data_IF_758709542800
#
_entry.id   IF_758709542800
#
_cell.length_a   1.000
_cell.length_b   1.000
_cell.length_c   1.000
_cell.angle_alpha   90.00
_cell.angle_beta   90.00
_cell.angle_gamma   90.00
#
_symmetry.space_group_name_H-M   'P 1'
#
loop_
_entity.id
_entity.type
_entity.pdbx_description
1 polymer ?
#
# COMPACT_ATOMS: atom_id res chain seq x y z
N UNK A 1 3.56 -64.79 -49.16
CA UNK A 1 3.31 -64.22 -48.20
C UNK A 1 2.68 -62.60 -48.28
N UNK A 2 1.66 -61.96 -48.00
CA UNK A 2 1.43 -60.53 -47.90
C UNK A 2 0.80 -60.52 -46.48
N UNK A 3 2.02 -59.35 -45.87
CA UNK A 3 2.34 -59.02 -44.68
C UNK A 3 0.97 -57.83 -44.86
N UNK A 4 -0.27 -57.24 -43.45
CA UNK A 4 -1.01 -56.53 -43.10
C UNK A 4 -0.38 -55.12 -43.16
N UNK A 5 -0.62 -54.36 -44.02
CA UNK A 5 -0.62 -52.85 -43.54
C UNK A 5 -1.34 -52.55 -42.05
N UNK A 6 -0.57 -52.05 -41.06
CA UNK A 6 -1.42 -51.50 -40.12
C UNK A 6 -1.74 -50.13 -40.06
N UNK A 7 -3.15 -50.06 -40.54
CA UNK A 7 -3.54 -48.76 -40.75
C UNK A 7 -3.66 -47.37 -39.66
N UNK A 8 -2.71 -46.89 -39.31
CA UNK A 8 -3.05 -45.67 -38.40
C UNK A 8 -3.70 -44.67 -38.20
N UNK A 9 -5.16 -44.87 -37.33
CA UNK A 9 -6.10 -43.86 -37.45
C UNK A 9 -5.91 -42.99 -37.08
N UNK A 10 -5.90 -41.57 -38.25
CA UNK A 10 -5.66 -40.31 -37.78
C UNK A 10 -6.73 -39.56 -36.56
N UNK A 11 -6.20 -38.80 -35.83
CA UNK A 11 -6.97 -38.37 -34.39
C UNK A 11 -7.47 -37.33 -35.32
N UNK A 12 -9.19 -37.06 -35.93
CA UNK A 12 -9.24 -35.70 -36.42
C UNK A 12 -9.69 -34.62 -35.12
N UNK A 13 -8.96 -34.05 -34.96
CA UNK A 13 -8.85 -32.63 -34.01
C UNK A 13 -10.42 -31.59 -34.60
N UNK A 14 -11.17 -31.98 -33.35
CA UNK A 14 -12.09 -31.54 -33.59
C UNK A 14 -11.86 -30.22 -32.96
N UNK A 15 -12.52 -29.07 -34.24
CA UNK A 15 -11.72 -27.47 -33.02
C UNK A 15 -12.65 -26.97 -33.12
N UNK A 16 -12.73 -26.21 -32.28
CA UNK A 16 -13.97 -25.26 -31.51
C UNK A 16 -14.74 -24.92 -31.84
N UNK A 17 -16.00 -24.23 -32.03
CA UNK A 17 -16.92 -24.11 -32.70
C UNK A 17 -16.95 -22.37 -32.62
N UNK A 18 -17.39 -21.89 -33.69
CA UNK A 18 -17.58 -20.00 -33.42
C UNK A 18 -18.68 -19.89 -32.71
N UNK A 19 -19.46 -20.47 -32.33
CA UNK A 19 -21.03 -20.11 -30.72
C UNK A 19 -20.22 -20.23 -29.70
N UNK A 20 -19.36 -21.82 -29.35
CA UNK A 20 -18.85 -21.95 -27.96
C UNK A 20 -17.84 -20.61 -27.82
N UNK A 21 -17.09 -20.55 -28.84
CA UNK A 21 -16.20 -19.20 -28.89
C UNK A 21 -16.88 -17.81 -28.19
N UNK A 22 -17.75 -17.24 -29.16
CA UNK A 22 -19.02 -16.01 -28.66
C UNK A 22 -19.38 -16.36 -27.59
N UNK A 23 -19.96 -17.54 -26.93
CA UNK A 23 -20.62 -17.67 -25.43
C UNK A 23 -19.60 -17.66 -24.63
N UNK A 24 -18.77 -17.97 -24.66
CA UNK A 24 -17.03 -17.81 -23.89
C UNK A 24 -17.13 -16.42 -23.68
N UNK A 25 -16.96 -15.52 -24.38
CA UNK A 25 -16.72 -14.16 -24.22
C UNK A 25 -17.71 -13.60 -23.61
N UNK A 26 -19.05 -13.94 -23.86
CA UNK A 26 -20.37 -13.09 -23.45
C UNK A 26 -19.79 -13.49 -21.86
N UNK A 27 -19.79 -14.68 -21.31
CA UNK A 27 -19.88 -14.59 -19.74
C UNK A 27 -18.63 -14.26 -19.33
N UNK A 28 -17.53 -14.43 -19.94
CA UNK A 28 -16.29 -13.52 -19.66
C UNK A 28 -16.43 -12.19 -18.99
N UNK A 29 -16.76 -11.04 -20.58
CA UNK A 29 -17.12 -10.43 -20.23
C UNK A 29 -18.13 -9.74 -18.81
N UNK A 30 -19.04 -10.37 -18.78
CA UNK A 30 -19.84 -10.12 -17.55
C UNK A 30 -19.10 -10.50 -16.10
N UNK A 31 -18.66 -11.13 -16.44
CA UNK A 31 -17.02 -12.05 -14.97
C UNK A 31 -16.61 -10.74 -14.99
N UNK A 32 -15.58 -10.23 -15.95
CA UNK A 32 -14.84 -9.36 -15.88
C UNK A 32 -15.39 -7.75 -15.36
N UNK A 33 -16.25 -7.59 -15.64
CA UNK A 33 -17.08 -6.08 -15.47
C UNK A 33 -16.90 -5.68 -13.89
N UNK A 34 -17.52 -6.93 -13.16
CA UNK A 34 -17.61 -7.40 -11.83
C UNK A 34 -15.82 -7.23 -11.16
N UNK A 35 -15.08 -8.24 -11.52
CA UNK A 35 -14.14 -8.05 -11.25
C UNK A 35 -12.97 -7.86 -11.26
N UNK A 36 -12.61 -6.66 -12.16
CA UNK A 36 -11.96 -5.63 -12.68
C UNK A 36 -11.82 -4.22 -11.74
N UNK A 37 -12.66 -3.86 -10.85
CA UNK A 37 -12.68 -3.18 -10.10
C UNK A 37 -12.69 -3.45 -8.99
N UNK A 38 -13.19 -4.49 -8.33
CA UNK A 38 -12.96 -5.10 -6.98
C UNK A 38 -11.37 -5.32 -7.14
N UNK A 39 -10.56 -5.99 -8.24
CA UNK A 39 -9.36 -6.26 -8.39
C UNK A 39 -8.57 -5.16 -8.04
N UNK A 40 -8.86 -3.59 -8.77
CA UNK A 40 -7.85 -2.43 -8.94
C UNK A 40 -8.18 -2.30 -7.47
N UNK A 41 -9.07 -2.33 -6.02
CA UNK A 41 -9.16 -1.67 -5.01
C UNK A 41 -7.78 -2.30 -4.49
N UNK A 42 -8.55 -4.25 -4.43
CA UNK A 42 -7.12 -4.55 -3.77
C UNK A 42 -5.85 -4.22 -4.52
N UNK A 43 -5.36 -4.18 -5.29
CA UNK A 43 -4.12 -3.48 -5.59
C UNK A 43 -3.76 -2.21 -5.13
N UNK A 44 -4.54 -1.37 -5.32
CA UNK A 44 -4.70 0.03 -4.32
C UNK A 44 -4.25 -0.11 -2.76
N UNK A 45 -4.97 -0.78 -2.40
CA UNK A 45 -4.86 -1.30 -1.17
C UNK A 45 -3.23 -2.06 -0.75
N UNK A 46 -3.06 -2.22 -1.40
CA UNK A 46 -1.73 -3.54 -1.61
C UNK A 46 -0.70 -2.18 -1.41
N UNK A 47 -0.69 -1.38 -2.27
CA UNK A 47 0.18 0.09 -2.73
C UNK A 47 0.19 0.87 -1.37
N UNK A 48 -1.11 0.85 -0.77
CA UNK A 48 -1.31 1.78 0.68
C UNK A 48 -0.32 1.31 1.85
N UNK A 49 -0.59 0.02 1.44
CA UNK A 49 0.09 -1.14 2.74
C UNK A 49 1.58 -0.94 2.46
N UNK A 50 1.92 -0.85 1.36
CA UNK A 50 3.36 -0.49 1.19
C UNK A 50 4.05 0.97 1.69
N UNK A 51 3.11 2.01 1.31
CA UNK A 51 3.40 3.26 1.89
C UNK A 51 3.19 3.65 3.44
N UNK A 52 2.77 2.39 4.00
CA UNK A 52 2.46 2.16 5.57
C UNK A 52 3.69 1.40 6.08
N UNK A 53 4.12 0.80 5.93
CA UNK A 53 5.19 -0.32 5.49
C UNK A 53 6.40 0.56 5.83
N UNK A 54 6.81 1.02 4.53
CA UNK A 54 7.86 2.51 4.51
C UNK A 54 7.52 3.15 6.13
N UNK A 55 6.61 3.65 6.34
CA UNK A 55 6.48 4.38 7.44
C UNK A 55 6.72 3.44 9.06
N UNK A 56 6.47 2.12 8.70
CA UNK A 56 7.06 1.66 10.09
C UNK A 56 8.25 1.37 10.11
N UNK A 57 9.07 1.24 9.32
CA UNK A 57 10.23 1.31 9.16
C UNK A 57 11.37 2.39 9.96
N UNK A 58 10.79 3.58 10.00
CA UNK A 58 11.50 4.48 10.86
C UNK A 58 11.12 4.62 12.22
N UNK A 59 9.93 3.48 12.73
CA UNK A 59 9.42 3.58 14.53
C UNK A 59 10.41 3.18 15.37
N UNK A 60 11.39 2.53 14.88
CA UNK A 60 12.28 1.74 15.79
C UNK A 60 13.82 2.90 15.87
N UNK A 61 13.82 3.40 15.01
CA UNK A 61 15.31 4.74 15.26
C UNK A 61 14.35 5.94 15.92
N UNK A 62 12.63 5.88 15.83
CA UNK A 62 12.55 7.14 16.49
C UNK A 62 12.88 6.52 17.87
N UNK A 63 12.02 5.83 18.12
CA UNK A 63 12.17 5.03 19.73
C UNK A 63 13.47 4.83 20.32
N UNK A 64 14.23 4.67 19.44
CA UNK A 64 15.79 4.55 19.83
C UNK A 64 16.56 6.01 20.12
N UNK A 65 16.22 6.98 19.46
CA UNK A 65 16.62 8.60 20.00
C UNK A 65 15.90 8.82 20.37
N UNK A 66 14.64 8.58 20.62
CA UNK A 66 13.76 9.85 22.12
C UNK A 66 14.46 8.60 23.03
N UNK A 67 14.59 7.53 23.61
CA UNK A 67 15.40 6.89 24.28
C UNK A 67 16.87 7.45 24.77
N UNK A 68 17.54 7.24 23.79
CA UNK A 68 18.96 8.15 23.95
C UNK A 68 19.33 9.52 24.28
N UNK A 69 18.25 10.22 23.53
CA UNK A 69 18.64 11.89 23.95
C UNK A 69 17.90 12.63 24.72
N UNK A 70 16.41 11.98 25.42
CA UNK A 70 15.44 12.32 25.55
C UNK A 70 15.14 13.51 24.92
N UNK A 71 14.74 13.57 23.38
CA UNK A 71 14.82 14.43 22.65
C UNK A 71 14.09 13.72 21.15
N UNK A 72 12.99 14.70 20.33
CA UNK A 72 12.39 13.73 19.38
C UNK A 72 13.29 14.31 18.22
N UNK A 73 13.73 12.85 16.97
CA UNK A 73 14.36 13.09 15.88
C UNK A 73 13.63 14.73 15.14
N UNK A 74 14.72 15.41 14.71
CA UNK A 74 14.21 16.57 14.19
C UNK A 74 14.18 16.18 12.79
N UNK A 75 14.70 15.18 11.94
CA UNK A 75 14.71 14.45 10.60
C UNK A 75 14.66 13.42 10.73
N UNK A 76 14.73 12.25 9.07
CA UNK A 76 14.57 11.35 9.26
C UNK A 76 16.12 10.34 9.38
N UNK A 77 17.13 11.73 8.95
CA UNK A 77 18.87 11.41 9.73
C UNK A 77 18.58 10.41 11.06
N UNK A 78 18.39 11.57 11.57
CA UNK A 78 18.53 11.36 13.10
C UNK A 78 17.58 10.23 13.31
N UNK A 79 16.41 9.69 12.85
CA UNK A 79 15.96 8.66 13.10
C UNK A 79 16.58 7.81 12.11
N UNK A 80 17.30 8.00 11.57
CA UNK A 80 18.53 6.97 11.09
C UNK A 80 17.38 5.52 9.89
N UNK A 81 16.61 6.33 9.49
CA UNK A 81 15.33 6.39 8.26
C UNK A 81 15.76 6.66 6.94
N UNK A 82 15.45 6.10 5.97
CA UNK A 82 16.07 6.56 4.32
C UNK A 82 14.47 7.55 4.52
N UNK A 83 14.92 8.65 4.38
CA UNK A 83 13.83 10.41 4.06
C UNK A 83 14.29 10.88 2.90
N UNK A 84 12.68 11.11 2.42
CA UNK A 84 13.27 12.36 1.36
C UNK A 84 13.60 13.52 1.98
N UNK A 85 13.33 14.30 2.75
CA UNK A 85 13.70 15.32 3.83
C UNK A 85 13.31 16.17 3.13
N UNK A 86 11.41 16.38 2.26
CA UNK A 86 11.19 17.28 1.24
C UNK A 86 11.31 16.58 -0.25
N UNK A 87 12.38 15.79 -0.61
CA UNK A 87 12.49 15.73 -1.92
C UNK A 87 12.21 14.03 -2.08
N UNK A 88 11.85 13.57 -3.38
CA UNK A 88 11.39 12.62 -3.86
C UNK A 88 12.82 11.46 -3.51
N UNK A 89 11.89 10.14 -2.68
CA UNK A 89 12.68 8.95 -2.51
C UNK A 89 11.97 8.21 -3.37
N UNK A 90 13.28 6.93 -3.31
CA UNK A 90 13.42 5.58 -4.24
C UNK A 90 12.20 4.79 -3.90
N UNK A 91 11.10 5.38 -3.77
CA UNK A 91 9.96 4.52 -3.88
C UNK A 91 8.97 4.55 -4.51
N UNK A 92 8.02 3.65 -5.12
CA UNK A 92 7.65 3.34 -6.47
C UNK A 92 5.86 3.95 -6.49
N UNK A 93 5.44 3.97 -4.82
CA UNK A 93 3.83 4.76 -4.68
C UNK A 93 4.22 5.99 -3.70
N UNK A 94 5.39 6.51 -2.72
CA UNK A 94 5.63 7.21 -1.78
C UNK A 94 6.10 8.56 -3.03
N UNK A 95 6.05 9.71 -2.91
CA UNK A 95 6.39 10.67 -2.79
C UNK A 95 7.57 10.74 -2.03
N UNK A 96 7.39 11.35 -0.92
CA UNK A 96 8.39 11.65 0.20
C UNK A 96 7.83 11.05 1.61
N UNK A 97 9.13 10.74 1.94
CA UNK A 97 8.64 10.56 3.81
C UNK A 97 9.49 11.43 4.62
N UNK A 98 9.16 11.96 5.30
CA UNK A 98 9.63 12.88 6.26
C UNK A 98 9.60 12.50 7.64
N UNK A 99 10.36 12.91 9.05
CA UNK A 99 10.18 12.70 10.39
C UNK A 99 9.56 14.14 10.79
N UNK A 100 8.85 14.57 10.90
CA UNK A 100 8.10 16.20 11.63
C UNK A 100 8.48 15.71 13.04
N UNK A 101 8.10 17.08 13.92
CA UNK A 101 7.74 17.34 15.01
C UNK A 101 6.88 15.82 15.95
N UNK A 102 7.52 15.85 17.27
CA UNK A 102 6.77 14.79 18.22
C UNK A 102 6.96 13.39 17.53
N UNK A 103 8.20 13.23 16.53
CA UNK A 103 8.43 11.93 16.07
C UNK A 103 7.17 11.69 15.21
N UNK A 104 6.93 12.64 14.56
CA UNK A 104 5.29 11.97 13.48
C UNK A 104 6.51 11.55 12.44
N UNK A 105 6.00 10.34 12.08
CA UNK A 105 6.31 10.24 10.61
C UNK A 105 5.29 10.25 9.31
N UNK A 106 5.49 10.87 8.72
CA UNK A 106 4.56 11.11 7.45
C UNK A 106 4.95 10.60 6.38
N UNK A 107 3.96 9.95 5.32
CA UNK A 107 4.57 9.61 4.17
C UNK A 107 3.55 9.78 2.82
N UNK A 108 3.86 10.54 2.29
CA UNK A 108 3.34 11.30 1.20
C UNK A 108 2.73 10.31 -0.41
N UNK A 109 2.18 10.55 -1.03
CA UNK A 109 1.38 9.69 -2.00
C UNK A 109 1.88 10.14 -3.16
N UNK A 110 2.53 9.48 -3.96
CA UNK A 110 2.90 9.62 -5.42
C UNK A 110 1.88 9.51 -6.41
N UNK A 111 1.68 11.15 -6.66
CA UNK A 111 0.45 11.03 -7.72
C UNK A 111 0.32 10.14 -8.44
N UNK A 112 -1.71 10.01 -9.12
CA UNK A 112 -1.75 8.98 -9.69
C UNK A 112 -1.22 7.31 -9.77
N UNK A 113 -0.62 7.15 -8.83
CA UNK A 113 0.13 5.92 -8.19
C UNK A 113 -0.86 4.90 -7.66
N UNK A 114 -1.19 5.50 -7.25
CA UNK A 114 -2.28 4.67 -5.89
C UNK A 114 -3.96 4.62 -6.74
N UNK A 115 -4.56 5.27 -6.76
CA UNK A 115 -5.21 5.67 -7.52
C UNK A 115 -5.44 7.22 -8.33
N UNK A 116 -6.67 7.50 -8.86
CA UNK A 116 -6.86 8.90 -9.96
C UNK A 116 -7.76 9.69 -8.88
N UNK A 117 -7.79 9.11 -7.77
CA UNK A 117 -8.68 10.11 -6.28
C UNK A 117 -7.56 10.58 -5.49
N UNK A 118 -6.33 9.76 -5.44
CA UNK A 118 -5.42 10.20 -4.38
C UNK A 118 -3.97 10.56 -5.18
N UNK A 119 -4.50 11.91 -5.00
CA UNK A 119 -3.17 13.11 -5.32
C UNK A 119 -1.49 12.85 -4.28
N UNK A 120 -0.80 13.59 -4.59
CA UNK A 120 0.72 14.10 -3.72
C UNK A 120 0.44 15.00 -3.00
N UNK A 121 -0.62 15.52 -2.74
CA UNK A 121 -0.97 16.10 -1.65
C UNK A 121 -2.12 15.27 -0.38
N UNK A 122 -2.25 14.53 -0.62
CA UNK A 122 -2.42 12.94 0.37
C UNK A 122 -1.01 12.76 0.82
N UNK A 123 -0.79 11.97 2.53
CA UNK A 123 -0.60 11.43 2.81
C UNK A 123 -0.98 10.35 3.87
N UNK A 124 -0.09 9.77 4.33
CA UNK A 124 -0.51 8.77 5.71
C UNK A 124 1.08 9.19 6.56
N UNK A 125 0.13 8.88 7.80
CA UNK A 125 1.12 9.46 9.00
C UNK A 125 0.90 8.53 10.18
N UNK A 126 2.10 8.42 10.62
CA UNK A 126 2.18 7.38 12.16
C UNK A 126 2.64 8.16 13.07
N UNK A 127 2.01 8.37 13.96
CA UNK A 127 2.27 9.24 15.22
C UNK A 127 2.41 8.74 16.15
N UNK A 128 3.57 8.72 17.45
CA UNK A 128 3.42 7.99 19.06
C UNK A 128 2.19 9.32 19.72
N UNK A 129 1.70 8.05 20.40
CA UNK A 129 0.31 8.77 21.34
C UNK A 129 0.62 8.18 23.23
N UNK A 130 0.23 8.62 23.72
CA UNK A 130 0.41 8.18 25.07
C UNK A 130 -0.38 7.19 25.69
N UNK A 131 -0.37 6.50 26.65
CA UNK A 131 -1.36 5.22 26.73
C UNK A 131 -3.15 5.38 26.80
N UNK A 132 -3.44 6.71 26.23
CA UNK A 132 -4.46 6.95 26.01
C UNK A 132 -5.05 6.41 24.91
N UNK A 133 -4.04 6.46 23.91
CA UNK A 133 -4.24 5.88 22.38
C UNK A 133 -4.38 7.10 21.28
N UNK A 134 -4.92 8.26 22.05
CA UNK A 134 -5.07 9.57 21.44
C UNK A 134 -4.26 10.72 21.62
N UNK A 135 -4.06 10.85 22.26
CA UNK A 135 -3.24 12.32 22.65
C UNK A 135 -1.72 11.95 21.89
N UNK A 136 -1.15 13.00 21.54
CA UNK A 136 -0.01 12.88 20.95
C UNK A 136 1.02 12.81 22.01
N UNK A 137 2.32 11.92 21.69
CA UNK A 137 3.16 11.91 22.48
C UNK A 137 4.10 12.78 22.41
N UNK A 138 3.93 14.58 23.14
CA UNK A 138 5.16 15.13 23.21
C UNK A 138 6.11 15.12 24.09
N UNK A 139 6.48 14.50 24.87
CA UNK A 139 7.72 14.64 26.11
C UNK A 139 7.86 13.35 25.19
N UNK A 140 9.79 13.44 25.12
CA UNK A 140 10.26 12.60 24.24
C UNK A 140 11.14 11.99 25.23
N UNK A 141 10.78 11.89 26.73
CA UNK A 141 11.63 11.24 27.68
C UNK A 141 10.57 9.92 28.01
N UNK A 142 9.60 9.78 27.72
CA UNK A 142 8.53 8.75 28.38
C UNK A 142 8.57 8.11 26.75
N UNK A 143 8.07 6.78 27.05
CA UNK A 143 8.42 5.61 26.58
C UNK A 143 6.82 5.44 25.45
N UNK A 144 7.09 5.61 24.07
CA UNK A 144 6.38 5.39 23.01
C UNK A 144 5.34 4.06 23.40
N UNK A 145 4.02 4.46 24.20
CA UNK A 145 2.86 3.11 24.49
C UNK A 145 2.82 2.92 23.69
N UNK A 146 1.85 3.51 22.39
CA UNK A 146 1.36 2.86 20.79
C UNK A 146 1.73 3.81 19.74
N UNK A 147 1.18 3.44 18.78
CA UNK A 147 1.26 4.34 17.38
C UNK A 147 0.23 4.48 16.27
N UNK A 148 -0.58 5.28 16.68
CA UNK A 148 -1.16 5.53 15.81
C UNK A 148 -1.64 5.85 14.23
N UNK A 149 -1.89 5.38 12.99
CA UNK A 149 -2.38 5.61 11.96
C UNK A 149 -3.33 6.77 11.57
N UNK A 150 -2.91 7.57 11.07
CA UNK A 150 -3.80 8.57 10.47
C UNK A 150 -3.64 8.97 9.11
N UNK A 151 -4.69 9.77 8.19
CA UNK A 151 -4.62 10.13 6.91
C UNK A 151 -5.48 11.20 6.79
N UNK A 152 -4.68 12.16 5.77
CA UNK A 152 -5.57 13.06 4.77
C UNK A 152 -6.92 12.79 3.75
N UNK A 153 -6.74 11.38 3.10
CA UNK A 153 -7.93 11.08 2.25
C UNK A 153 -8.85 11.14 2.69
N UNK A 154 -9.95 11.25 2.03
CA UNK A 154 -11.47 11.06 2.14
C UNK A 154 -12.03 10.23 2.66
N UNK A 155 -12.88 9.95 3.61
CA UNK A 155 -13.90 8.85 3.30
C UNK A 155 -14.66 7.85 2.24
N UNK A 156 -14.48 8.64 1.50
CA UNK A 156 -14.97 7.90 -0.05
C UNK A 156 -13.92 7.08 -0.40
N UNK A 157 -12.37 7.04 -0.34
CA UNK A 157 -11.45 6.72 -0.59
C UNK A 157 -10.80 5.52 0.53
N UNK A 158 -11.25 5.35 1.83
CA UNK A 158 -11.21 4.45 2.89
C UNK A 158 -10.72 3.14 2.59
N UNK A 159 -11.88 2.83 1.09
CA UNK A 159 -11.77 1.44 0.70
C UNK A 159 -10.21 0.83 0.22
N UNK A 160 -9.44 1.80 0.35
CA UNK A 160 -7.92 2.09 -0.46
C UNK A 160 -6.99 1.67 0.88
N UNK A 161 -7.29 2.04 2.39
CA UNK A 161 -6.91 2.00 3.82
C UNK A 161 -6.66 0.90 3.99
N UNK A 162 -5.69 0.13 4.79
CA UNK A 162 -6.27 -0.22 5.91
C UNK A 162 -6.66 -0.22 7.06
N UNK A 163 -7.72 -0.39 7.50
CA UNK A 163 -8.57 -0.36 9.14
C UNK A 163 -7.76 0.39 9.76
N UNK A 164 -6.75 -0.14 10.01
CA UNK A 164 -5.68 1.06 10.89
C UNK A 164 -5.46 2.17 10.66
N UNK A 165 -5.61 2.67 9.11
CA UNK A 165 -5.01 3.89 8.83
C UNK A 165 -6.49 4.90 8.53
N UNK A 166 -7.84 4.06 8.83
CA UNK A 166 -8.79 5.20 8.48
C UNK A 166 -9.23 6.12 9.29
N UNK A 167 -8.32 6.92 10.07
CA UNK A 167 -8.71 7.85 10.98
C UNK A 167 -8.13 9.00 10.26
N UNK A 168 -9.05 9.69 10.26
CA UNK A 168 -8.35 11.33 9.68
C UNK A 168 -7.86 12.39 10.95
N UNK A 169 -6.90 13.03 10.70
CA UNK A 169 -5.55 13.17 11.26
C UNK A 169 -5.82 14.94 11.31
#
# INVERSE_FOLDING_TARGET
MNTPRTVTRSKVSKGFTLIELMIGIAIIGVLSAIAIPAFQDYLNRSKVTELVNLAQACKTGIVEFAASTSRWPANGSQAGCQTGNGTAINARYADNLIVRTNGVIEVSFREREVASTITDTHYIRLRPVMADGVTIQTDASLPISQWRCLTNVGVANFRYLPAACRNNG
#
